data_IF_112203947218
#
_entry.id   IF_112203947218
#
_cell.length_a   1.000
_cell.length_b   1.000
_cell.length_c   1.000
_cell.angle_alpha   90.00
_cell.angle_beta   90.00
_cell.angle_gamma   90.00
#
_symmetry.space_group_name_H-M   'P 1'
#
loop_
_entity.id
_entity.type
_entity.pdbx_description
1 polymer ?
#
# COMPACT_ATOMS: atom_id res chain seq x y z
N UNK A 1 11.11 -9.35 -5.63
CA UNK A 1 10.38 -8.15 -5.81
C UNK A 1 9.49 -8.25 -6.46
N UNK A 2 8.33 -7.54 -5.83
CA UNK A 2 7.03 -7.14 -6.99
C UNK A 2 7.17 -6.19 -7.54
N UNK A 3 6.29 -6.19 -8.58
CA UNK A 3 5.88 -4.69 -9.94
C UNK A 3 4.56 -4.88 -9.94
N UNK A 4 4.05 -3.96 -9.44
CA UNK A 4 2.54 -3.13 -9.22
C UNK A 4 3.05 -2.61 -10.78
N UNK A 5 1.82 -3.16 -11.71
CA UNK A 5 1.88 -2.16 -12.77
C UNK A 5 0.22 -1.38 -13.37
N UNK A 6 0.49 -0.52 -13.70
CA UNK A 6 -1.16 0.34 -13.52
C UNK A 6 -1.19 1.04 -14.76
N UNK A 7 -1.41 0.81 -15.90
CA UNK A 7 -2.11 1.82 -17.05
C UNK A 7 -2.57 3.53 -16.25
N UNK A 8 -1.44 3.95 -17.17
CA UNK A 8 -2.35 5.47 -17.02
C UNK A 8 -2.49 6.15 -18.24
N UNK A 9 -3.47 7.05 -18.25
CA UNK A 9 -3.54 8.24 -19.23
C UNK A 9 -4.18 7.72 -20.72
N UNK A 10 -4.65 6.69 -20.71
CA UNK A 10 -4.85 5.76 -21.72
C UNK A 10 -6.83 6.34 -21.50
N UNK A 11 -7.36 6.14 -22.82
CA UNK A 11 -8.71 6.18 -23.01
C UNK A 11 -9.72 4.65 -22.63
N UNK A 12 -9.16 3.16 -22.84
CA UNK A 12 -9.68 2.76 -23.18
C UNK A 12 -9.93 1.82 -21.22
N UNK A 13 -11.16 1.80 -21.07
CA UNK A 13 -11.49 1.13 -20.18
C UNK A 13 -10.91 0.00 -19.69
N UNK A 14 -10.36 -0.42 -17.99
CA UNK A 14 -9.68 -1.27 -17.64
C UNK A 14 -9.99 -1.80 -16.53
N UNK A 15 -10.58 -3.35 -16.39
CA UNK A 15 -11.06 -3.23 -15.36
C UNK A 15 -12.79 -3.14 -15.20
N UNK A 16 -12.96 -2.71 -16.07
CA UNK A 16 -14.59 -2.00 -16.06
C UNK A 16 -14.24 -0.39 -15.45
N UNK A 17 -12.76 -0.35 -15.15
CA UNK A 17 -12.71 1.19 -14.59
C UNK A 17 -11.78 2.19 -15.71
N UNK A 18 -12.05 3.33 -15.62
CA UNK A 18 -11.37 4.56 -16.59
C UNK A 18 -9.83 4.28 -15.65
N UNK A 19 -8.74 4.52 -17.30
CA UNK A 19 -7.61 4.57 -16.35
C UNK A 19 -7.00 6.20 -15.32
N UNK A 20 -6.35 5.93 -14.27
CA UNK A 20 -5.70 6.78 -13.72
C UNK A 20 -5.42 8.08 -14.40
N UNK A 21 -5.18 9.20 -14.12
CA UNK A 21 -4.17 10.07 -14.55
C UNK A 21 -3.25 10.00 -13.61
N UNK A 22 -2.27 10.65 -14.27
CA UNK A 22 -0.51 10.28 -14.02
C UNK A 22 -0.46 11.16 -12.94
N UNK A 23 -1.26 12.52 -12.37
CA UNK A 23 -1.14 13.26 -11.49
C UNK A 23 -1.97 12.80 -9.88
N UNK A 24 -3.08 11.83 -10.60
CA UNK A 24 -3.40 10.64 -9.45
C UNK A 24 -2.10 9.50 -8.99
N UNK A 25 -1.75 8.79 -9.50
CA UNK A 25 -0.68 8.13 -9.40
C UNK A 25 0.51 8.31 -8.99
N UNK A 26 0.90 9.64 -9.16
CA UNK A 26 2.05 10.59 -8.52
C UNK A 26 1.89 10.82 -7.02
N UNK A 27 0.42 11.01 -6.51
CA UNK A 27 0.68 11.04 -5.28
C UNK A 27 0.88 9.57 -4.22
N UNK A 28 0.60 8.40 -4.77
CA UNK A 28 0.67 7.24 -4.40
C UNK A 28 2.38 7.03 -4.44
N UNK A 29 3.43 7.30 -5.56
CA UNK A 29 4.22 7.03 -5.58
C UNK A 29 5.14 8.00 -4.69
N UNK A 30 4.69 9.08 -4.34
CA UNK A 30 5.28 9.74 -3.51
C UNK A 30 5.23 9.44 -1.95
N UNK A 31 4.18 8.71 -1.89
CA UNK A 31 3.54 7.89 -0.37
C UNK A 31 4.54 7.04 -0.01
N UNK A 32 3.98 6.44 -1.15
CA UNK A 32 5.04 4.44 -1.19
C UNK A 32 6.52 4.92 -0.96
N UNK A 33 7.59 5.73 -1.49
CA UNK A 33 8.62 6.45 -1.66
C UNK A 33 8.99 7.37 0.21
N UNK A 34 7.82 7.91 0.28
CA UNK A 34 8.15 8.91 1.48
C UNK A 34 8.16 7.36 3.09
N UNK A 35 6.73 6.68 2.74
CA UNK A 35 7.44 5.48 3.75
C UNK A 35 8.28 4.79 3.80
N UNK A 36 9.04 4.27 2.50
CA UNK A 36 9.79 3.68 2.39
C UNK A 36 11.17 4.10 3.59
N UNK A 37 11.02 5.77 3.65
CA UNK A 37 12.27 6.24 4.24
C UNK A 37 11.97 5.75 5.90
N UNK A 38 10.85 6.01 5.97
CA UNK A 38 10.81 5.58 7.67
C UNK A 38 11.64 3.72 7.80
N UNK A 39 11.95 3.15 7.03
CA UNK A 39 12.18 2.05 7.48
C UNK A 39 14.28 2.36 7.61
N UNK A 40 14.51 3.79 7.30
CA UNK A 40 16.41 3.75 7.86
C UNK A 40 16.45 3.93 9.49
N UNK A 41 17.10 3.73 9.97
CA UNK A 41 17.49 3.99 11.39
C UNK A 41 18.10 5.03 11.63
N UNK A 42 18.88 6.02 10.79
CA UNK A 42 19.49 6.93 10.82
C UNK A 42 19.32 7.72 9.43
N UNK A 43 19.08 9.14 10.00
CA UNK A 43 19.40 9.93 8.90
C UNK A 43 20.44 10.63 7.84
N UNK A 44 20.49 11.03 7.11
CA UNK A 44 21.69 11.15 6.46
C UNK A 44 23.33 11.45 6.79
N UNK A 45 22.60 12.27 8.25
CA UNK A 45 24.29 12.71 9.04
C UNK A 45 24.42 11.52 9.87
N UNK A 46 23.91 10.59 10.11
CA UNK A 46 23.73 9.18 11.11
C UNK A 46 23.31 9.44 12.49
N UNK A 47 22.27 10.73 12.61
CA UNK A 47 21.81 10.85 13.47
C UNK A 47 20.65 9.54 13.68
N UNK A 48 20.40 8.73 15.00
CA UNK A 48 19.30 8.26 14.80
C UNK A 48 17.95 8.50 14.30
N UNK A 49 16.95 8.20 13.17
CA UNK A 49 15.36 8.10 13.25
C UNK A 49 14.97 9.11 14.80
N UNK A 50 13.77 9.81 14.54
CA UNK A 50 12.88 9.89 15.66
C UNK A 50 11.83 9.09 15.62
N UNK A 51 11.46 8.77 14.80
CA UNK A 51 10.67 7.82 14.02
C UNK A 51 10.98 6.81 12.93
N UNK A 52 10.91 5.47 13.23
CA UNK A 52 11.22 4.20 12.82
C UNK A 52 10.48 2.93 12.47
N UNK A 53 9.71 2.30 11.47
CA UNK A 53 9.30 1.08 11.15
C UNK A 53 9.52 0.54 10.01
N UNK A 54 9.94 -0.34 9.77
CA UNK A 54 10.01 -1.71 8.67
C UNK A 54 8.69 -2.59 8.85
N UNK A 55 7.42 -1.98 8.97
CA UNK A 55 6.40 -2.60 8.07
C UNK A 55 6.07 -1.72 7.41
N UNK A 56 6.04 -1.11 6.98
CA UNK A 56 5.59 -0.58 5.01
C UNK A 56 6.49 -1.17 4.21
N UNK A 57 5.77 -1.59 3.49
CA UNK A 57 6.44 -1.77 2.00
C UNK A 57 7.91 -1.24 1.53
N UNK A 58 8.77 -1.95 1.06
CA UNK A 58 9.89 -1.36 0.62
C UNK A 58 9.59 -0.90 -0.79
N UNK A 59 9.70 0.27 -1.29
CA UNK A 59 10.03 1.12 -2.64
C UNK A 59 11.03 1.26 -3.53
N UNK A 60 11.42 -0.01 -3.86
CA UNK A 60 12.35 0.65 -4.39
C UNK A 60 12.65 1.39 -5.67
N UNK A 61 12.08 1.23 -6.64
CA UNK A 61 11.95 1.79 -7.87
C UNK A 61 10.26 2.43 -8.18
N UNK A 62 10.41 3.34 -8.47
CA UNK A 62 9.04 4.10 -9.72
C UNK A 62 9.50 4.61 -10.70
N UNK A 63 8.89 4.10 -12.14
CA UNK A 63 8.90 4.70 -13.32
C UNK A 63 7.78 4.36 -13.90
N UNK A 64 7.90 5.41 -15.45
CA UNK A 64 7.05 5.74 -16.01
C UNK A 64 7.19 4.61 -17.02
N UNK A 65 6.28 3.57 -17.74
CA UNK A 65 6.98 3.33 -19.11
C UNK A 65 5.86 3.30 -20.38
N UNK A 66 6.24 2.74 -21.41
CA UNK A 66 5.56 3.14 -22.72
C UNK A 66 5.80 2.16 -23.66
N UNK A 67 4.50 2.00 -24.03
CA UNK A 67 4.85 0.26 -24.92
C UNK A 67 3.50 -0.85 -24.65
N UNK A 68 3.53 -1.92 -25.31
CA UNK A 68 2.65 -3.28 -25.17
C UNK A 68 3.30 -3.60 -23.97
N UNK A 69 2.93 -4.58 -23.08
CA UNK A 69 3.59 -5.40 -22.19
C UNK A 69 4.27 -6.90 -22.96
N UNK A 70 5.53 -6.62 -21.82
CA UNK A 70 6.15 -7.83 -22.32
C UNK A 70 6.07 -8.94 -23.05
N UNK A 71 6.30 -9.37 -23.53
CA UNK A 71 5.48 -10.78 -24.08
C UNK A 71 5.74 -11.84 -23.13
N UNK A 72 6.46 -11.67 -21.94
CA UNK A 72 6.97 -12.53 -20.87
C UNK A 72 5.54 -12.49 -19.89
N UNK A 73 5.50 -11.32 -19.57
CA UNK A 73 4.38 -10.79 -18.26
C UNK A 73 2.92 -10.95 -18.86
N UNK A 74 2.82 -11.09 -20.69
CA UNK A 74 1.37 -11.50 -21.36
C UNK A 74 1.13 -13.06 -21.18
N UNK A 75 2.51 -13.94 -20.73
CA UNK A 75 2.61 -15.30 -21.47
C UNK A 75 2.08 -16.06 -19.75
N UNK A 76 2.61 -14.88 -18.57
CA UNK A 76 2.48 -15.31 -17.47
C UNK A 76 0.97 -14.83 -16.86
N UNK A 77 0.25 -13.91 -16.96
CA UNK A 77 -0.60 -13.43 -17.04
C UNK A 77 -2.01 -14.42 -17.74
N UNK A 78 -1.90 -14.88 -18.93
CA UNK A 78 -3.00 -15.77 -19.40
C UNK A 78 -2.45 -17.54 -18.89
N UNK A 79 -1.32 -17.67 -18.14
CA UNK A 79 -1.00 -19.01 -17.27
C UNK A 79 -1.52 -18.79 -16.06
N UNK A 80 -1.86 -18.00 -15.40
CA UNK A 80 -2.14 -17.58 -14.09
C UNK A 80 -3.77 -17.56 -14.06
N UNK A 81 -4.38 -16.84 -15.48
CA UNK A 81 -5.82 -17.12 -15.89
C UNK A 81 -6.40 -18.06 -15.95
N UNK A 82 -6.07 -19.14 -16.51
CA UNK A 82 -6.39 -20.44 -17.26
C UNK A 82 -6.05 -21.42 -15.63
N UNK A 83 -5.29 -21.17 -14.48
CA UNK A 83 -4.81 -21.89 -13.88
C UNK A 83 -6.00 -21.43 -12.30
N UNK A 84 -6.41 -19.97 -12.40
CA UNK A 84 -7.01 -19.78 -10.73
C UNK A 84 -8.29 -19.03 -11.26
N UNK A 85 -8.85 -18.55 -12.96
CA UNK A 85 -9.76 -17.46 -13.10
C UNK A 85 -9.15 -16.07 -12.78
N UNK A 86 -8.92 -15.46 -13.38
CA UNK A 86 -8.98 -13.81 -13.05
C UNK A 86 -10.08 -13.02 -13.73
N UNK A 87 -10.06 -12.14 -12.52
CA UNK A 87 -11.32 -11.29 -12.50
C UNK A 87 -11.31 -9.93 -13.36
N UNK A 88 -9.72 -9.66 -13.50
CA UNK A 88 -9.27 -8.34 -14.37
C UNK A 88 -9.48 -8.73 -15.91
N UNK A 89 -9.29 -8.31 -16.77
CA UNK A 89 -9.22 -8.34 -18.26
C UNK A 89 -7.87 -8.24 -18.57
N UNK A 90 -7.53 -9.36 -19.82
CA UNK A 90 -6.29 -9.41 -20.37
C UNK A 90 -5.47 -8.02 -21.01
N UNK A 91 -4.32 -8.38 -20.35
CA UNK A 91 -3.49 -7.10 -20.48
C UNK A 91 -2.69 -7.19 -21.89
N UNK A 92 -2.79 -7.87 -22.70
CA UNK A 92 -2.61 -7.60 -24.16
C UNK A 92 -3.18 -6.79 -25.10
N UNK A 93 -4.68 -6.50 -24.79
CA UNK A 93 -5.28 -5.35 -25.41
C UNK A 93 -5.49 -3.79 -25.72
N UNK A 94 -4.36 -3.89 -24.91
CA UNK A 94 -3.82 -1.93 -24.72
C UNK A 94 -3.15 -2.10 -25.92
N UNK A 95 -3.65 -0.36 -26.02
CA UNK A 95 -2.29 0.67 -27.40
C UNK A 95 -1.10 0.56 -27.41
N UNK A 96 -0.39 0.17 -28.56
CA UNK A 96 0.52 0.56 -28.66
C UNK A 96 1.28 1.90 -28.18
N UNK A 97 0.58 2.84 -28.21
CA UNK A 97 1.36 4.07 -27.22
C UNK A 97 0.55 3.95 -25.50
N UNK A 98 0.48 3.23 -25.20
CA UNK A 98 -0.31 3.07 -23.63
C UNK A 98 1.02 3.53 -22.55
N UNK A 99 0.41 4.22 -21.79
CA UNK A 99 1.37 4.17 -20.67
C UNK A 99 1.11 3.74 -19.44
N UNK A 100 2.26 3.53 -18.43
CA UNK A 100 1.94 2.46 -17.29
C UNK A 100 2.88 3.43 -16.06
N UNK A 101 2.13 3.74 -15.19
CA UNK A 101 2.98 3.69 -13.67
C UNK A 101 3.62 2.42 -13.23
N UNK A 102 5.15 1.98 -13.09
CA UNK A 102 5.63 0.75 -12.29
C UNK A 102 6.12 1.20 -11.02
N UNK A 103 5.49 0.42 -10.11
CA UNK A 103 6.20 0.46 -8.80
C UNK A 103 6.93 -0.90 -8.47
N UNK A 104 8.31 -0.81 -8.65
CA UNK A 104 9.09 -1.76 -8.08
C UNK A 104 9.28 -2.19 -6.52
N UNK A 105 8.64 -2.96 -5.53
CA UNK A 105 8.47 -3.03 -4.41
C UNK A 105 9.11 -4.49 -3.57
N UNK A 106 9.47 -4.67 -2.36
CA UNK A 106 10.19 -5.44 -1.99
C UNK A 106 9.15 -6.99 -2.11
N UNK A 107 9.39 -8.27 -1.41
CA UNK A 107 8.42 -9.39 -1.73
C UNK A 107 7.88 -9.12 -0.04
N UNK A 108 6.60 -9.19 0.25
CA UNK A 108 6.60 -9.32 1.56
C UNK A 108 5.82 -10.52 1.76
N UNK A 109 5.56 -10.89 1.45
CA UNK A 109 4.93 -12.84 1.50
C UNK A 109 3.70 -12.73 1.10
N UNK A 110 2.80 -13.17 2.17
CA UNK A 110 0.87 -13.35 1.29
C UNK A 110 0.18 -12.79 2.31
N UNK A 111 -0.69 -11.75 1.48
CA UNK A 111 -1.57 -11.33 2.05
C UNK A 111 -2.95 -11.98 3.51
N UNK A 112 -3.17 -11.65 4.58
CA UNK A 112 -3.61 -12.35 5.63
C UNK A 112 -4.76 -12.83 4.98
N UNK A 113 -5.21 -12.40 4.27
CA UNK A 113 -6.89 -12.89 3.99
C UNK A 113 -6.68 -14.77 3.67
N UNK A 114 -5.42 -14.72 2.65
CA UNK A 114 -5.06 -16.17 2.48
C UNK A 114 -4.04 -16.68 3.51
N UNK A 115 -3.19 -15.98 4.38
CA UNK A 115 -2.32 -16.46 5.40
C UNK A 115 -3.58 -17.26 6.80
N UNK A 116 -2.54 -18.60 6.50
CA UNK A 116 -3.49 -18.87 8.09
C UNK A 116 -2.41 -18.59 9.28
N UNK A 117 -3.51 -17.64 10.12
CA UNK A 117 -2.49 -17.32 11.37
C UNK A 117 -2.39 -18.32 12.39
N UNK A 118 -1.47 -19.43 12.40
CA UNK A 118 -1.40 -20.22 13.66
C UNK A 118 -2.41 -20.73 15.22
N UNK A 119 -1.85 -18.96 15.28
CA UNK A 119 -2.43 -18.66 17.22
C UNK A 119 -2.42 -17.49 17.33
N UNK A 120 -3.00 -17.16 19.17
CA UNK A 120 -3.36 -16.08 19.45
C UNK A 120 -2.12 -14.93 19.47
N UNK A 121 -0.77 -15.52 20.19
CA UNK A 121 0.38 -15.01 20.12
C UNK A 121 0.98 -14.39 18.73
N UNK A 122 0.34 -15.27 17.74
CA UNK A 122 0.94 -14.74 16.40
C UNK A 122 -0.28 -13.53 16.08
N UNK A 123 -1.66 -13.61 16.43
CA UNK A 123 -2.18 -12.38 15.83
C UNK A 123 -2.03 -11.38 16.83
N UNK A 124 -1.77 -11.61 17.91
CA UNK A 124 -1.44 -10.36 18.86
C UNK A 124 -0.26 -9.30 18.20
N UNK A 125 0.83 -10.08 17.85
CA UNK A 125 2.20 -9.57 17.58
C UNK A 125 1.67 -9.19 16.41
N UNK A 126 0.91 -9.44 14.99
CA UNK A 126 0.34 -8.72 13.94
C UNK A 126 0.10 -7.80 14.14
N UNK A 127 -0.77 -7.68 14.98
CA UNK A 127 -1.63 -6.15 15.55
C UNK A 127 -1.00 -5.63 16.02
N UNK A 128 0.23 -5.67 16.85
CA UNK A 128 0.99 -4.98 17.68
C UNK A 128 1.86 -4.36 16.57
N UNK A 129 2.52 -5.36 15.83
CA UNK A 129 3.06 -4.28 14.63
C UNK A 129 2.74 -3.23 13.92
N UNK A 130 1.22 -3.66 13.12
CA UNK A 130 0.45 -2.94 12.47
C UNK A 130 0.56 -1.68 13.28
N UNK A 131 -0.56 -1.61 14.41
CA UNK A 131 -0.66 -0.53 15.31
C UNK A 131 0.16 0.47 15.74
N UNK A 132 1.28 -0.50 15.50
CA UNK A 132 3.29 0.58 15.83
C UNK A 132 3.91 1.23 14.48
N UNK A 133 3.00 0.25 13.24
CA UNK A 133 3.58 1.22 11.86
C UNK A 133 2.68 2.10 11.96
N UNK A 134 1.58 2.15 11.85
CA UNK A 134 0.39 3.50 12.01
C UNK A 134 0.79 4.51 13.13
N UNK A 135 0.64 4.23 13.88
CA UNK A 135 1.67 5.61 15.05
C UNK A 135 2.68 6.11 14.36
N UNK A 136 3.96 5.29 14.04
CA UNK A 136 4.83 5.54 13.60
C UNK A 136 5.09 6.63 12.26
N UNK A 137 3.75 6.33 11.41
CA UNK A 137 3.55 6.72 10.55
C UNK A 137 2.59 8.43 10.74
N UNK A 138 1.91 8.00 11.43
CA UNK A 138 0.95 9.03 12.13
C UNK A 138 1.87 10.48 12.49
N UNK A 139 2.63 9.93 13.68
CA UNK A 139 3.85 10.95 14.27
C UNK A 139 4.64 11.23 12.99
N UNK A 140 5.36 10.50 12.42
CA UNK A 140 5.94 10.96 11.27
C UNK A 140 5.71 11.96 10.35
N UNK A 141 4.38 11.48 10.31
CA UNK A 141 3.94 12.46 8.22
C UNK A 141 2.57 12.23 8.54
N UNK A 142 1.85 12.33 9.17
CA UNK A 142 0.23 12.56 9.23
C UNK A 142 -0.20 11.62 8.38
N UNK A 143 0.11 10.22 8.56
CA UNK A 143 -0.06 9.29 7.80
C UNK A 143 -1.43 8.66 7.89
N UNK A 144 -2.49 8.16 6.73
CA UNK A 144 -3.39 7.41 7.29
C UNK A 144 -3.70 6.64 5.93
N UNK A 145 -3.52 5.35 6.20
CA UNK A 145 -3.79 4.44 5.03
C UNK A 145 -5.63 4.74 4.67
N UNK A 146 -6.26 4.73 5.07
CA UNK A 146 -7.72 4.98 4.48
C UNK A 146 -8.33 3.68 3.90
N UNK A 147 -7.45 2.69 3.61
CA UNK A 147 -8.15 1.52 3.03
C UNK A 147 -7.09 0.36 3.46
N UNK A 148 -7.42 0.27 4.69
CA UNK A 148 -6.33 -0.79 5.44
C UNK A 148 -7.48 -2.07 5.51
N UNK A 149 -7.95 -2.70 4.59
CA UNK A 149 -8.33 -3.97 5.02
C UNK A 149 -7.11 -5.33 5.12
N UNK A 150 -7.42 -6.54 5.87
CA UNK A 150 -6.76 -7.78 5.57
C UNK A 150 -5.69 -8.12 4.55
N UNK A 151 -6.63 -7.80 3.37
CA UNK A 151 -5.49 -7.74 1.88
C UNK A 151 -4.39 -6.76 2.03
N UNK A 152 -4.53 -5.79 2.03
CA UNK A 152 -3.55 -4.80 2.52
C UNK A 152 -2.65 -4.74 3.56
N UNK A 153 -2.21 -6.24 3.79
CA UNK A 153 -1.80 -6.48 5.87
C UNK A 153 -0.70 -7.48 4.69
N UNK A 154 0.47 -7.69 4.56
CA UNK A 154 1.03 -8.70 4.31
C UNK A 154 2.16 -9.26 5.48
N UNK A 155 2.28 -10.66 5.21
CA UNK A 155 2.93 -11.05 6.52
C UNK A 155 3.54 -12.46 5.99
N UNK A 156 4.58 -12.91 6.70
CA UNK A 156 6.04 -13.30 6.61
C UNK A 156 6.88 -13.69 7.53
N UNK A 157 7.51 -15.01 7.32
CA UNK A 157 8.16 -15.59 8.65
C UNK A 157 9.59 -14.71 8.82
N UNK A 158 9.27 -14.67 10.27
CA UNK A 158 10.13 -13.39 10.77
C UNK A 158 11.70 -13.80 10.74
N UNK A 159 12.44 -13.34 10.41
CA UNK A 159 13.87 -13.49 10.19
C UNK A 159 14.54 -13.00 12.09
N UNK A 160 13.49 -12.62 12.96
CA UNK A 160 14.21 -11.97 14.39
C UNK A 160 13.26 -12.28 14.98
N UNK A 161 13.50 -13.05 16.75
CA UNK A 161 12.14 -12.73 17.43
C UNK A 161 11.75 -12.06 17.96
N UNK A 162 12.28 -10.64 17.24
CA UNK A 162 11.90 -9.35 17.63
C UNK A 162 11.94 -8.24 17.17
N UNK A 163 11.22 -7.35 16.68
CA UNK A 163 10.85 -6.33 15.35
C UNK A 163 10.98 -4.62 16.44
N UNK A 164 11.94 -4.02 16.01
CA UNK A 164 12.31 -2.85 16.46
C UNK A 164 11.25 -1.82 16.25
N UNK A 165 11.15 -1.16 16.66
CA UNK A 165 10.29 0.47 16.36
C UNK A 165 11.28 1.29 17.27
N UNK A 166 10.95 2.96 16.37
CA UNK A 166 11.21 3.96 17.22
C UNK A 166 9.79 4.78 16.94
N UNK A 167 9.83 5.66 17.98
CA UNK A 167 8.73 6.44 18.08
C UNK A 167 8.56 7.57 19.00
N UNK A 168 9.14 8.20 19.00
CA UNK A 168 8.95 10.05 19.44
C UNK A 168 10.39 10.08 20.44
N UNK A 169 11.70 9.43 19.47
CA UNK A 169 12.62 8.63 19.73
C UNK A 169 13.07 7.77 21.16
N UNK A 170 12.14 6.70 21.26
CA UNK A 170 11.67 5.93 22.32
C UNK A 170 11.79 4.34 21.48
N UNK A 171 12.89 3.89 21.64
CA UNK A 171 12.89 2.34 20.69
C UNK A 171 11.67 1.27 21.83
N UNK A 172 10.89 0.87 21.07
CA UNK A 172 10.20 0.02 21.45
C UNK A 172 9.94 -1.39 20.52
N UNK A 173 10.12 -2.54 21.10
CA UNK A 173 10.22 -3.96 21.01
C UNK A 173 8.93 -4.50 21.02
N UNK A 174 8.77 -5.08 19.83
CA UNK A 174 7.34 -6.44 19.94
C UNK A 174 8.02 -7.48 19.47
N UNK A 175 7.53 -8.72 20.06
CA UNK A 175 7.95 -9.95 19.51
C UNK A 175 7.25 -10.85 18.56
N UNK A 176 8.12 -10.70 17.74
CA UNK A 176 7.06 -11.21 16.46
C UNK A 176 6.50 -12.66 16.72
N UNK A 177 6.82 -13.45 17.59
CA UNK A 177 6.31 -14.98 17.54
C UNK A 177 6.51 -15.79 15.93
N UNK A 178 7.40 -15.48 15.41
CA UNK A 178 7.83 -16.04 14.21
C UNK A 178 7.18 -15.64 12.94
N UNK A 179 6.45 -14.36 13.19
CA UNK A 179 5.95 -13.66 11.87
C UNK A 179 6.03 -12.12 11.86
N UNK A 180 6.04 -11.27 10.54
CA UNK A 180 6.24 -10.21 10.58
C UNK A 180 5.36 -9.65 9.52
N UNK A 181 4.95 -8.53 10.05
CA UNK A 181 4.10 -7.90 9.10
C UNK A 181 4.18 -6.71 8.23
N UNK A 182 3.78 -6.45 6.62
CA UNK A 182 4.04 -5.58 6.40
C UNK A 182 2.69 -5.14 5.68
N UNK A 183 2.72 -3.50 5.85
CA UNK A 183 1.90 -2.62 4.98
C UNK A 183 2.26 -2.14 3.45
N UNK A 184 1.05 -2.61 2.76
CA UNK A 184 0.60 -2.04 1.13
C UNK A 184 0.32 -1.92 0.72
N UNK A 185 -0.40 -0.85 -0.28
CA UNK A 185 -1.56 -0.73 -1.16
C UNK A 185 -1.72 1.00 -0.72
N UNK A 186 -0.69 2.05 -1.04
CA UNK A 186 -0.78 3.45 -0.32
C UNK A 186 -2.16 4.13 -1.11
N UNK A 187 -2.79 3.41 -2.60
CA UNK A 187 -3.68 4.49 -3.36
C UNK A 187 -4.77 5.49 -2.95
N UNK A 188 -5.36 4.53 -1.89
CA UNK A 188 -6.07 5.67 -1.19
C UNK A 188 -5.49 6.40 -0.49
N UNK A 189 -4.46 6.38 0.24
CA UNK A 189 -3.85 7.03 1.49
C UNK A 189 -3.43 8.63 1.21
N UNK A 190 -3.00 8.99 2.52
CA UNK A 190 -2.62 10.67 2.96
C UNK A 190 -1.62 10.49 3.75
N UNK A 191 -0.55 11.17 3.63
CA UNK A 191 0.43 12.11 4.35
C UNK A 191 0.84 13.26 4.17
N UNK A 192 1.40 13.90 5.05
CA UNK A 192 2.31 15.24 4.96
C UNK A 192 3.68 14.43 4.41
N UNK A 193 4.02 15.06 3.17
CA UNK A 193 5.48 15.13 2.67
C UNK A 193 6.62 15.77 3.72
N UNK A 194 8.11 15.16 3.25
CA UNK A 194 8.88 16.06 4.21
C UNK A 194 9.01 17.34 4.42
N UNK A 195 8.71 18.12 2.74
CA UNK A 195 8.75 19.24 2.55
C UNK A 195 7.38 19.74 2.72
N UNK A 196 6.55 19.47 4.07
CA UNK A 196 5.10 20.29 4.31
C UNK A 196 4.01 19.86 3.07
N UNK A 197 4.24 19.43 2.16
CA UNK A 197 3.12 19.29 1.18
C UNK A 197 2.43 18.38 1.59
N UNK A 198 0.94 18.47 1.16
CA UNK A 198 -0.11 17.51 1.60
C UNK A 198 0.07 16.22 0.09
N UNK A 199 0.13 14.64 0.39
CA UNK A 199 0.14 13.81 -0.73
C UNK A 199 -1.32 13.25 -0.44
N UNK A 200 -1.95 12.95 -1.31
CA UNK A 200 -3.53 12.18 -1.00
C UNK A 200 -3.93 11.90 -2.94
N UNK A 201 -4.71 10.81 -2.94
CA UNK A 201 -5.24 10.54 -3.91
C UNK A 201 -6.73 11.11 -3.45
N UNK A 202 -7.46 11.70 -4.69
CA UNK A 202 -8.92 12.66 -4.21
C UNK A 202 -9.73 11.08 -4.35
N UNK A 203 -10.22 10.78 -3.67
CA UNK A 203 -11.12 9.54 -3.68
C UNK A 203 -12.85 10.07 -3.75
N UNK A 204 -12.69 11.51 -3.79
CA UNK A 204 -14.33 12.43 -3.88
C UNK A 204 -14.90 11.75 -5.05
N UNK A 205 -14.66 11.19 -6.03
CA UNK A 205 -14.85 11.07 -7.19
C UNK A 205 -15.41 9.70 -7.65
N UNK A 206 -15.02 8.79 -6.59
CA UNK A 206 -15.63 7.54 -6.87
C UNK A 206 -16.77 6.98 -5.90
N UNK A 207 -17.50 6.98 -6.02
CA UNK A 207 -18.87 6.25 -5.55
C UNK A 207 -18.75 5.03 -5.01
N UNK A 208 -18.44 4.17 -5.83
CA UNK A 208 -18.20 2.72 -6.10
C UNK A 208 -17.66 2.45 -4.50
N UNK A 209 -16.60 3.36 -4.03
CA UNK A 209 -15.69 2.68 -2.94
C UNK A 209 -16.27 3.13 -1.30
N UNK A 210 -17.81 3.56 -1.46
CA UNK A 210 -18.16 3.51 -0.35
C UNK A 210 -19.80 2.43 -0.49
N UNK A 211 -19.42 1.85 -1.79
CA UNK A 211 -20.71 0.94 -2.07
C UNK A 211 -20.64 -0.49 -1.98
N UNK A 212 -19.68 -1.24 -1.08
CA UNK A 212 -19.20 -2.28 -0.87
C UNK A 212 -20.57 -3.27 -0.77
N UNK A 213 -20.35 -4.91 -0.71
CA UNK A 213 -21.15 -5.64 0.06
C UNK A 213 -21.81 -5.58 1.10
N UNK A 214 -22.86 -5.93 1.23
CA UNK A 214 -23.77 -5.46 2.26
C UNK A 214 -23.52 -6.76 3.67
N UNK A 215 -22.68 -6.69 4.71
CA UNK A 215 -22.50 -7.54 5.28
C UNK A 215 -20.71 -7.57 5.66
N UNK A 216 -20.01 -7.33 5.03
CA UNK A 216 -18.72 -7.27 5.15
C UNK A 216 -17.87 -6.26 6.00
N UNK A 217 -17.57 -6.53 6.75
CA UNK A 217 -16.38 -5.56 7.88
C UNK A 217 -15.80 -4.18 7.01
N UNK A 218 -15.29 -4.46 6.23
CA UNK A 218 -14.46 -3.34 5.35
C UNK A 218 -15.73 -2.57 5.27
N UNK A 219 -16.75 -2.62 5.00
CA UNK A 219 -17.98 -1.67 3.72
C UNK A 219 -18.41 -1.10 5.39
N UNK A 220 -18.77 -1.70 6.48
CA UNK A 220 -18.69 -0.70 7.70
C UNK A 220 -18.12 0.04 8.42
N UNK A 221 -17.09 -0.12 8.02
CA UNK A 221 -16.01 1.47 8.21
C UNK A 221 -16.33 2.88 7.47
N UNK A 222 -16.39 2.31 6.03
CA UNK A 222 -16.88 3.20 5.18
C UNK A 222 -18.03 3.98 5.45
N UNK A 223 -18.93 3.96 5.95
CA UNK A 223 -20.19 4.89 5.69
C UNK A 223 -20.30 5.61 7.33
N UNK A 224 -19.23 5.14 7.91
CA UNK A 224 -18.99 6.24 9.23
C UNK A 224 -18.12 8.26 8.61
N UNK A 225 -17.36 7.00 8.12
CA UNK A 225 -16.30 8.65 7.48
C UNK A 225 -17.23 9.26 6.34
N UNK A 226 -18.09 9.75 5.93
CA UNK A 226 -18.42 10.64 5.17
C UNK A 226 -19.21 11.53 6.05
N UNK A 227 -19.67 11.15 7.34
CA UNK A 227 -20.20 12.03 7.92
C UNK A 227 -19.25 12.71 9.01
N UNK A 228 -17.71 12.27 9.02
CA UNK A 228 -16.84 13.55 9.88
C UNK A 228 -15.80 14.04 8.80
N UNK A 229 -15.67 13.57 7.21
CA UNK A 229 -14.83 14.09 6.65
C UNK A 229 -14.78 14.82 5.15
N UNK A 230 -16.32 15.21 4.77
CA UNK A 230 -16.37 15.17 3.41
C UNK A 230 -16.57 16.76 3.38
N UNK A 231 -15.87 17.26 4.35
CA UNK A 231 -15.78 19.13 4.18
C UNK A 231 -14.49 19.38 4.06
N UNK A 232 -13.38 18.35 4.26
CA UNK A 232 -12.24 19.28 4.55
C UNK A 232 -10.70 18.70 4.41
N UNK A 233 -10.67 17.85 3.03
CA UNK A 233 -9.81 17.11 2.16
C UNK A 233 -8.72 17.89 2.32
N UNK A 234 -8.52 19.64 2.07
CA UNK A 234 -7.25 20.36 2.57
C UNK A 234 -6.66 21.24 3.76
N UNK A 235 -7.72 20.80 4.70
CA UNK A 235 -7.54 21.82 6.23
C UNK A 235 -7.65 20.93 7.34
N UNK A 236 -6.22 20.69 7.67
CA UNK A 236 -5.86 20.62 9.13
C UNK A 236 -4.17 20.68 9.04
#
# INVERSE_FOLDING_TARGET
>A
IVFKVVPVEGTAMVNNAPQKRAHEMAAEAVIALTLTGLRRPSDAAGQPAVNQSSCFVETHQVGVCRGPYAKELVRAWHKWDKAHGSENDPVDGLQPSQLYLVIAMADCGRDLEKAAVPGFDQARSLLAQVAMALAVGEEALEFEHRDLHWGNVMVQAAASPTINFRLKGQDIKVDTHGMTAALIDFTASRLRTLTGKLAYCNLSSDPELFEGPKGEVQVSLHPDLPCLFYQHWSTS
#
